data_IF_593965602843
#
_entry.id   IF_593965602843
#
_cell.length_a   1.000
_cell.length_b   1.000
_cell.length_c   1.000
_cell.angle_alpha   90.00
_cell.angle_beta   90.00
_cell.angle_gamma   90.00
#
_symmetry.space_group_name_H-M   'P 1'
#
loop_
_entity.id
_entity.type
_entity.pdbx_description
1 polymer ?
#
# COMPACT_ATOMS: atom_id res chain seq x y z
N UNK A 1 -15.25 8.68 12.84
CA UNK A 1 -16.67 8.44 12.64
C UNK A 1 -17.44 9.01 11.42
N UNK A 2 -18.09 8.13 10.26
CA UNK A 2 -18.31 8.46 9.26
C UNK A 2 -20.13 9.43 9.72
N UNK A 3 -20.27 10.26 8.87
CA UNK A 3 -21.51 10.88 8.71
C UNK A 3 -22.89 10.30 9.67
N UNK A 4 -23.03 9.22 9.68
CA UNK A 4 -23.47 8.36 10.49
C UNK A 4 -23.91 7.31 11.51
N UNK A 5 -22.96 8.19 11.86
CA UNK A 5 -22.73 7.80 13.70
C UNK A 5 -21.65 6.23 13.62
N UNK A 6 -21.23 5.75 12.37
CA UNK A 6 -20.40 4.38 12.60
C UNK A 6 -18.64 4.57 12.80
N UNK A 7 -17.99 3.88 12.56
CA UNK A 7 -16.17 3.71 12.71
C UNK A 7 -16.25 3.92 11.13
N UNK A 8 -15.35 4.72 11.21
CA UNK A 8 -14.76 5.00 9.87
C UNK A 8 -14.74 3.92 8.24
N UNK A 9 -14.22 2.72 8.93
CA UNK A 9 -13.86 1.87 7.61
C UNK A 9 -15.45 0.61 8.12
N UNK A 10 -16.04 1.02 8.28
CA UNK A 10 -17.48 0.27 8.57
C UNK A 10 -17.78 -0.36 7.34
N UNK A 11 -18.40 -1.71 7.38
CA UNK A 11 -18.63 -1.95 6.35
C UNK A 11 -17.70 -2.40 4.74
N UNK A 12 -16.39 -2.31 5.35
CA UNK A 12 -15.43 -2.73 4.22
C UNK A 12 -14.14 -3.66 4.72
N UNK A 13 -13.26 -4.46 3.57
CA UNK A 13 -12.65 -5.22 3.74
C UNK A 13 -11.69 -4.03 4.88
N UNK A 14 -10.55 -4.57 5.24
CA UNK A 14 -9.47 -3.79 5.72
C UNK A 14 -7.95 -4.56 5.64
N UNK A 15 -6.93 -3.56 5.08
CA UNK A 15 -5.88 -4.49 4.98
C UNK A 15 -4.78 -3.42 5.76
N UNK A 16 -3.89 -4.10 6.80
CA UNK A 16 -2.83 -3.09 7.29
C UNK A 16 -1.75 -2.71 6.34
N UNK A 17 -1.27 -1.59 6.67
CA UNK A 17 -0.37 -1.00 5.87
C UNK A 17 1.25 -0.69 6.57
N UNK A 18 2.08 -1.41 6.20
CA UNK A 18 2.82 -1.53 7.07
C UNK A 18 4.34 -0.95 6.50
N UNK A 19 4.82 -0.21 7.88
CA UNK A 19 6.32 0.09 7.52
C UNK A 19 7.41 -1.00 6.99
N UNK A 20 8.16 -0.29 6.07
CA UNK A 20 9.04 -1.63 5.31
C UNK A 20 10.49 -2.14 6.29
N UNK A 21 10.80 -1.51 7.19
CA UNK A 21 11.76 -1.27 8.21
C UNK A 21 11.41 -2.28 9.32
N UNK A 22 10.50 -2.21 9.88
CA UNK A 22 10.04 -3.14 11.40
C UNK A 22 8.71 -3.99 11.00
N UNK A 23 8.10 -3.83 9.67
CA UNK A 23 6.72 -4.53 9.47
C UNK A 23 5.71 -4.27 10.46
N UNK A 24 5.77 -3.79 11.06
CA UNK A 24 4.89 -2.86 11.94
C UNK A 24 3.41 -2.22 11.08
N UNK A 25 1.89 -2.26 11.51
CA UNK A 25 1.14 -1.50 11.57
C UNK A 25 1.47 -0.01 11.21
N UNK A 26 1.43 0.85 10.60
CA UNK A 26 1.59 2.10 10.80
C UNK A 26 0.13 3.01 9.90
N UNK A 27 -0.22 2.02 9.12
CA UNK A 27 -1.59 2.72 8.65
C UNK A 27 -2.87 1.44 8.17
N UNK A 28 -3.90 1.97 7.75
CA UNK A 28 -4.99 1.11 6.84
C UNK A 28 -5.67 1.60 5.89
N UNK A 29 -5.71 0.68 5.17
CA UNK A 29 -6.39 0.74 3.81
C UNK A 29 -7.84 -0.14 4.04
N UNK A 30 -9.01 0.57 3.59
CA UNK A 30 -10.05 -0.48 3.30
C UNK A 30 -10.82 0.12 2.36
N UNK A 31 -11.47 -1.40 1.68
CA UNK A 31 -12.06 -1.76 0.48
C UNK A 31 -13.48 -1.52 1.03
N UNK A 32 -14.55 -0.63 0.45
CA UNK A 32 -15.98 -0.95 1.27
C UNK A 32 -16.76 -2.09 0.07
N UNK A 33 -17.12 -3.03 1.02
CA UNK A 33 -18.12 -3.43 -0.13
C UNK A 33 -19.18 -3.56 -0.88
N UNK A 34 -20.09 -3.22 -0.42
CA UNK A 34 -21.07 -2.35 -1.21
C UNK A 34 -20.59 -1.39 -1.77
N UNK A 35 -20.19 -0.34 -1.33
CA UNK A 35 -19.80 1.09 -2.37
C UNK A 35 -18.27 0.97 -3.38
N UNK A 36 -18.71 1.42 -4.27
CA UNK A 36 -17.04 1.75 -4.66
C UNK A 36 -16.14 2.59 -4.00
N UNK A 37 -15.77 2.89 -3.24
CA UNK A 37 -15.04 3.49 -2.44
C UNK A 37 -13.67 2.81 -1.59
N UNK A 38 -12.84 3.62 -2.00
CA UNK A 38 -11.08 3.69 -1.20
C UNK A 38 -10.98 4.29 -0.03
N UNK A 39 -10.79 3.67 1.33
CA UNK A 39 -10.91 4.51 2.76
C UNK A 39 -9.45 4.21 2.99
N UNK A 40 -9.07 5.58 3.60
CA UNK A 40 -7.60 4.88 4.51
C UNK A 40 -7.44 5.78 5.90
N UNK A 41 -6.69 5.88 6.64
CA UNK A 41 -7.14 5.96 8.13
C UNK A 41 -6.80 7.62 8.50
N UNK A 42 -7.02 8.36 9.06
CA UNK A 42 -7.45 10.00 9.02
C UNK A 42 -6.07 10.31 9.29
N UNK A 43 -5.73 11.08 9.13
CA UNK A 43 -4.17 12.42 9.20
C UNK A 43 -2.59 11.77 7.86
N UNK A 44 -1.37 11.77 7.91
CA UNK A 44 -0.69 11.42 6.81
C UNK A 44 -0.89 10.20 6.23
N UNK A 45 -1.40 9.54 5.02
CA UNK A 45 -0.35 8.50 4.42
C UNK A 45 0.75 7.79 4.51
N UNK A 46 0.71 6.50 4.99
CA UNK A 46 2.10 6.32 5.61
C UNK A 46 1.96 4.24 5.67
N UNK A 47 3.08 3.61 5.52
CA UNK A 47 2.92 2.48 4.92
C UNK A 47 2.80 1.93 3.63
N UNK A 48 3.97 0.84 3.52
CA UNK A 48 3.36 -0.17 2.32
C UNK A 48 2.46 -1.12 2.46
N UNK A 49 1.74 -1.34 1.45
CA UNK A 49 1.31 -2.95 1.03
C UNK A 49 2.64 -4.05 0.56
N UNK A 50 3.08 -5.14 1.39
CA UNK A 50 3.86 -6.27 0.45
C UNK A 50 5.13 -5.53 0.39
N UNK A 51 5.97 -4.78 1.40
CA UNK A 51 7.26 -4.49 1.23
C UNK A 51 8.65 -5.28 0.67
N UNK A 52 7.93 -6.25 1.09
CA UNK A 52 9.27 -7.46 1.11
C UNK A 52 9.29 -8.15 -0.76
N UNK A 53 7.94 -7.65 -1.24
CA UNK A 53 7.75 -8.02 -2.56
C UNK A 53 8.45 -6.81 -3.72
N UNK A 54 8.47 -5.73 -3.11
CA UNK A 54 9.52 -4.49 -3.11
C UNK A 54 10.74 -4.62 -3.19
N UNK A 55 11.44 -5.35 -2.35
CA UNK A 55 12.82 -5.36 -1.76
C UNK A 55 13.26 -6.67 -3.04
N UNK A 56 14.31 -6.46 -3.57
CA UNK A 56 15.19 -7.86 -4.34
C UNK A 56 14.49 -7.97 -5.27
N UNK A 57 14.12 -7.05 -6.10
CA UNK A 57 13.94 -7.18 -7.91
C UNK A 57 14.24 -5.98 -8.59
N UNK A 58 14.59 -6.69 -9.70
CA UNK A 58 14.89 -5.03 -10.42
C UNK A 58 13.62 -4.56 -11.30
N UNK A 59 12.34 -5.01 -11.06
CA UNK A 59 11.15 -4.57 -11.29
C UNK A 59 9.93 -4.67 -11.00
N UNK A 60 9.10 -3.69 -10.55
CA UNK A 60 7.86 -4.17 -9.59
C UNK A 60 6.85 -3.12 -10.29
N UNK A 61 5.76 -4.38 -10.65
CA UNK A 61 4.38 -4.32 -10.66
C UNK A 61 4.17 -2.38 -9.43
N UNK A 62 3.44 -1.34 -10.05
CA UNK A 62 2.90 -0.61 -9.19
C UNK A 62 1.28 -0.63 -9.74
N UNK A 63 0.82 -0.68 -8.76
CA UNK A 63 -1.00 -0.67 -9.00
C UNK A 63 -1.74 0.72 -8.24
N UNK A 64 -2.90 0.93 -8.20
CA UNK A 64 -3.57 2.16 -7.90
C UNK A 64 -3.45 1.82 -6.26
N UNK A 65 -4.00 0.45 -5.96
CA UNK A 65 -4.83 0.37 -4.70
C UNK A 65 -3.89 -0.72 -3.72
N UNK A 66 -4.33 -1.50 -3.22
CA UNK A 66 -3.94 -2.31 -2.24
C UNK A 66 -4.74 -3.70 -3.12
N UNK A 67 -5.96 -3.40 -3.16
CA UNK A 67 -6.91 -4.51 -3.82
C UNK A 67 -6.51 -4.93 -5.10
N UNK A 68 -5.73 -4.04 -5.97
CA UNK A 68 -5.18 -4.68 -6.99
C UNK A 68 -3.70 -5.16 -7.06
N UNK A 69 -3.16 -4.36 -6.35
CA UNK A 69 -2.14 -5.31 -5.94
C UNK A 69 -2.41 -6.75 -5.77
N UNK A 70 -3.51 -6.80 -4.50
CA UNK A 70 -3.51 -8.51 -3.72
C UNK A 70 -4.64 -9.07 -5.29
N UNK A 71 -5.00 -8.56 -6.01
CA UNK A 71 -5.56 -9.15 -7.24
C UNK A 71 -4.39 -9.60 -7.95
N UNK A 72 -3.20 -8.96 -8.20
CA UNK A 72 -2.12 -9.51 -8.81
C UNK A 72 -1.24 -10.74 -8.04
N UNK A 73 -1.37 -10.08 -6.74
CA UNK A 73 -0.60 -11.31 -5.82
C UNK A 73 -1.12 -12.42 -5.82
N UNK A 74 -2.63 -12.51 -5.84
CA UNK A 74 -3.09 -13.79 -5.76
C UNK A 74 -3.00 -14.77 -6.91
N UNK A 75 -2.83 -14.21 -8.34
CA UNK A 75 -2.66 -14.92 -9.23
C UNK A 75 -1.08 -15.35 -9.56
N UNK A 76 -0.39 -15.04 -8.44
CA UNK A 76 1.19 -15.43 -8.31
C UNK A 76 2.14 -14.19 -8.99
N UNK A 77 2.08 -12.70 -9.33
CA UNK A 77 2.59 -11.86 -9.51
C UNK A 77 2.90 -11.46 -7.81
N UNK A 78 4.14 -11.60 -7.59
CA UNK A 78 4.92 -11.30 -5.58
C UNK A 78 5.56 -9.76 -5.99
N UNK A 79 6.38 -9.68 -6.57
CA UNK A 79 6.88 -8.48 -7.21
C UNK A 79 5.81 -6.94 -7.17
N UNK A 80 4.66 -6.96 -6.34
CA UNK A 80 3.60 -5.95 -6.47
C UNK A 80 3.49 -4.75 -5.54
N UNK A 81 3.61 -3.80 -5.69
CA UNK A 81 2.76 -2.98 -4.11
C UNK A 81 1.94 -1.54 -5.43
N UNK A 82 1.29 -1.07 -4.11
CA UNK A 82 0.33 -0.34 -4.57
C UNK A 82 1.45 1.55 -3.89
N UNK A 83 0.42 2.22 -5.05
CA UNK A 83 0.46 3.38 -4.70
C UNK A 83 -1.06 4.07 -3.82
N UNK A 84 -1.23 5.35 -3.56
CA UNK A 84 -2.37 5.78 -3.05
C UNK A 84 -3.39 6.67 -3.80
N UNK A 85 -3.39 5.70 -4.41
CA UNK A 85 -4.45 6.18 -5.64
C UNK A 85 -3.22 7.13 -7.20
N UNK A 86 -3.84 6.91 -7.94
CA UNK A 86 -3.09 7.89 -9.46
C UNK A 86 -2.19 9.10 -9.28
N UNK A 87 -2.11 9.94 -8.35
CA UNK A 87 -0.95 10.93 -7.83
C UNK A 87 -0.82 10.97 -6.72
N UNK A 88 -0.55 9.77 -5.51
CA UNK A 88 -0.01 9.37 -4.67
C UNK A 88 1.22 8.45 -4.40
N UNK A 89 1.95 8.79 -5.21
CA UNK A 89 3.53 8.25 -5.29
C UNK A 89 4.39 8.95 -4.25
N UNK A 90 4.36 8.24 -2.89
CA UNK A 90 5.21 8.71 -1.49
C UNK A 90 6.97 8.71 -2.19
N UNK A 91 7.45 9.29 -1.28
CA UNK A 91 9.07 9.10 -1.23
C UNK A 91 9.08 7.71 -0.75
N UNK A 92 8.49 7.18 0.25
CA UNK A 92 8.49 6.10 1.10
C UNK A 92 8.00 4.64 -0.30
N UNK A 93 7.48 5.03 -0.85
CA UNK A 93 7.16 3.85 -2.40
C UNK A 93 8.43 4.05 -2.98
N UNK A 94 9.20 5.28 -3.31
CA UNK A 94 10.48 5.36 -4.23
C UNK A 94 11.31 4.76 -3.61
N UNK A 95 11.53 4.78 -2.44
CA UNK A 95 12.72 3.99 -1.53
C UNK A 95 12.59 2.63 -1.67
N UNK A 96 11.43 2.48 -1.53
CA UNK A 96 11.52 0.88 -1.08
C UNK A 96 11.30 0.57 -2.41
N UNK A 97 10.98 0.85 -3.99
CA UNK A 97 10.99 0.55 -4.87
C UNK A 97 12.87 1.34 -6.02
N UNK A 98 13.56 1.74 -5.04
CA UNK A 98 15.14 2.19 -5.06
C UNK A 98 15.93 0.80 -4.77
N UNK A 99 17.02 -0.06 -5.48
CA UNK A 99 17.66 -0.84 -5.16
C UNK A 99 18.80 -0.18 -4.75
N UNK A 100 19.34 -0.61 -2.86
CA UNK A 100 20.50 -0.08 -2.00
C UNK A 100 21.76 0.09 -2.76
N UNK A 101 21.92 -0.89 -3.78
CA UNK A 101 23.05 -0.87 -4.13
C UNK A 101 23.05 0.53 -5.67
N UNK A 102 22.54 1.70 -6.03
CA UNK A 102 22.94 2.43 -6.86
C UNK A 102 23.47 3.48 -6.31
N UNK A 103 23.24 3.96 -4.76
CA UNK A 103 23.97 5.07 -3.95
C UNK A 103 25.39 4.85 -3.51
N UNK A 104 26.20 3.91 -3.75
CA UNK A 104 27.73 3.91 -3.54
C UNK A 104 28.73 3.96 -4.00
N UNK A 105 28.71 4.81 -4.86
CA UNK A 105 29.59 5.43 -5.75
C UNK A 105 29.33 6.58 -6.55
N UNK A 106 29.16 7.63 -5.79
CA UNK A 106 29.77 9.32 -6.25
C UNK A 106 30.30 9.63 -5.31
#
# INVERSE_FOLDING_TARGET
MNEKGNETMYGSVVFPLVDAGTNQAVGLYARHTEKQQHLYLSGKRRGLFNPAGAKETDEIVLTESVIDALALWSIGIRNVTCAYGVNALTDEILRTCRNPGSDESC
#
